data_IF_768907297142
#
_entry.id   IF_768907297142
#
_cell.length_a   1.000
_cell.length_b   1.000
_cell.length_c   1.000
_cell.angle_alpha   90.00
_cell.angle_beta   90.00
_cell.angle_gamma   90.00
#
_symmetry.space_group_name_H-M   'P 1'
#
loop_
_entity.id
_entity.type
_entity.pdbx_description
1 polymer ?
#
# COMPACT_ATOMS: atom_id res chain seq x y z
N UNK A 1 0.33 19.90 3.94
CA UNK A 1 1.20 19.21 4.29
C UNK A 1 0.78 18.14 3.76
N UNK A 2 2.22 17.20 3.94
CA UNK A 2 1.53 16.00 3.17
C UNK A 2 1.17 14.78 4.18
N UNK A 3 0.37 13.76 4.38
CA UNK A 3 0.41 13.10 5.64
C UNK A 3 0.58 11.74 4.83
N UNK A 4 1.27 10.56 5.46
CA UNK A 4 1.53 9.56 4.70
C UNK A 4 0.57 8.03 5.90
N UNK A 5 0.49 7.04 5.16
CA UNK A 5 -0.79 5.84 5.56
C UNK A 5 0.17 4.61 4.81
N UNK A 6 0.65 4.27 6.45
CA UNK A 6 1.72 2.60 5.89
C UNK A 6 0.08 1.92 6.01
N UNK A 7 0.12 0.56 4.63
CA UNK A 7 -0.97 0.08 4.80
C UNK A 7 -0.34 -1.60 4.95
N UNK A 8 -0.31 -2.75 6.20
CA UNK A 8 0.20 -3.79 6.27
C UNK A 8 -0.57 -4.85 5.46
N UNK A 9 -0.29 -5.84 4.69
CA UNK A 9 -0.96 -7.18 4.34
C UNK A 9 -1.68 -6.17 3.41
N UNK A 10 -1.27 -5.33 2.31
CA UNK A 10 -1.54 -5.13 1.25
C UNK A 10 -1.78 -5.69 0.19
N UNK A 11 -2.76 -6.29 -0.87
CA UNK A 11 -3.08 -7.00 -1.65
C UNK A 11 -4.42 -7.83 -1.45
N UNK A 12 -5.29 -7.69 -0.49
CA UNK A 12 -6.73 -7.70 -0.33
C UNK A 12 -7.42 -6.67 -0.74
N UNK A 13 -8.69 -7.17 -1.54
CA UNK A 13 -9.27 -6.10 -2.01
C UNK A 13 -9.60 -4.55 -1.02
N UNK A 14 -9.76 -5.36 0.00
CA UNK A 14 -10.11 -4.25 1.03
C UNK A 14 -9.13 -3.05 1.15
N UNK A 15 -8.18 -3.79 1.20
CA UNK A 15 -6.44 -2.73 1.44
C UNK A 15 -6.60 -1.92 0.00
N UNK A 16 -6.52 -2.34 -1.11
CA UNK A 16 -6.31 -1.59 -2.57
C UNK A 16 -7.53 -0.76 -2.58
N UNK A 17 -8.70 -0.63 -1.94
CA UNK A 17 -9.68 0.53 -1.81
C UNK A 17 -9.29 1.58 -0.57
N UNK A 18 -9.15 0.69 0.29
CA UNK A 18 -8.34 1.99 1.24
C UNK A 18 -7.13 2.67 0.90
N UNK A 19 -6.11 2.24 0.04
CA UNK A 19 -4.71 2.54 -0.53
C UNK A 19 -5.63 3.96 -1.52
N UNK A 20 -6.69 3.78 -2.33
CA UNK A 20 -6.95 4.45 -3.48
C UNK A 20 -7.85 5.63 -2.21
N UNK A 21 -8.51 5.52 -1.98
CA UNK A 21 -9.06 6.45 -1.19
C UNK A 21 -8.29 7.53 -0.83
N UNK A 22 -6.75 6.62 0.33
CA UNK A 22 -5.91 7.75 1.01
C UNK A 22 -4.85 8.54 -0.18
N UNK A 23 -5.03 7.93 -1.35
CA UNK A 23 -4.21 8.39 -2.44
C UNK A 23 -5.25 10.13 -2.71
N UNK A 24 -6.74 9.81 -2.69
CA UNK A 24 -7.57 10.88 -3.52
C UNK A 24 -7.57 11.67 -2.56
N UNK A 25 -7.50 11.73 -1.33
CA UNK A 25 -7.35 12.34 -0.81
C UNK A 25 -6.17 13.40 -0.17
N UNK A 26 -5.01 13.00 -0.95
CA UNK A 26 -3.59 13.38 -1.06
C UNK A 26 -2.99 13.09 0.09
N UNK A 27 -3.19 12.14 0.27
CA UNK A 27 -1.84 11.06 1.27
C UNK A 27 -0.69 9.91 0.72
N UNK A 28 0.28 10.44 0.79
CA UNK A 28 1.49 9.34 0.69
C UNK A 28 0.85 8.07 0.67
N UNK A 29 0.72 7.17 0.36
CA UNK A 29 0.56 5.52 0.55
C UNK A 29 1.83 5.11 0.71
N UNK A 30 1.85 3.88 1.25
CA UNK A 30 2.87 2.90 1.59
C UNK A 30 2.59 2.02 2.02
N UNK A 31 2.77 1.13 0.77
CA UNK A 31 2.06 -0.77 1.09
C UNK A 31 3.35 -1.70 1.42
N UNK A 32 3.02 -2.36 2.45
CA UNK A 32 3.68 -3.31 3.20
C UNK A 32 3.09 -4.43 2.69
N UNK A 33 4.32 -5.46 1.76
CA UNK A 33 3.44 -6.92 1.90
C UNK A 33 4.43 -8.04 2.02
N UNK A 34 4.53 -9.23 1.71
CA UNK A 34 5.03 -10.29 1.84
C UNK A 34 5.39 -10.40 0.46
N UNK A 35 4.81 -10.25 -0.60
CA UNK A 35 5.17 -10.11 -1.83
C UNK A 35 4.36 -8.59 -2.80
N UNK A 36 5.47 -8.16 -2.65
CA UNK A 36 5.36 -6.79 -3.33
C UNK A 36 5.09 -6.93 -4.99
N UNK A 37 5.23 -8.41 -5.28
CA UNK A 37 5.00 -7.86 -7.19
C UNK A 37 3.54 -8.04 -7.02
N UNK A 38 2.84 -8.41 -6.21
CA UNK A 38 1.13 -8.06 -6.76
C UNK A 38 0.96 -6.77 -6.68
N UNK A 39 1.16 -5.94 -5.76
CA UNK A 39 1.07 -4.76 -5.63
C UNK A 39 1.35 -3.75 -6.79
N UNK A 40 2.13 -4.37 -7.91
CA UNK A 40 2.87 -3.44 -8.77
C UNK A 40 2.01 -2.76 -9.36
N UNK A 41 0.51 -3.35 -10.25
CA UNK A 41 0.09 -2.62 -10.97
C UNK A 41 -0.65 -0.98 -10.10
N UNK A 42 -1.30 -1.95 -8.27
CA UNK A 42 -1.70 -0.90 -7.44
C UNK A 42 -0.45 0.36 -7.31
N UNK A 43 1.07 -0.06 -7.17
CA UNK A 43 1.61 0.87 -7.14
C UNK A 43 1.78 1.88 -8.21
N UNK A 44 1.63 1.33 -9.39
CA UNK A 44 1.58 2.99 -10.50
C UNK A 44 0.34 3.32 -10.73
N UNK A 45 -0.51 2.72 -10.30
CA UNK A 45 -2.45 3.76 -10.09
C UNK A 45 -1.96 4.75 -9.30
N UNK A 46 -1.50 4.64 -8.01
CA UNK A 46 -1.91 5.27 -7.05
C UNK A 46 -0.28 6.10 -6.66
N UNK A 47 0.57 5.56 -7.46
CA UNK A 47 1.95 6.32 -7.39
C UNK A 47 2.21 5.98 -5.70
N UNK A 48 1.93 4.74 -5.49
CA UNK A 48 2.66 4.35 -4.04
C UNK A 48 4.03 3.49 -3.65
N UNK A 49 4.64 3.79 -2.47
CA UNK A 49 5.77 3.41 -2.19
C UNK A 49 5.63 1.66 -1.94
N UNK A 50 6.32 0.72 -1.99
CA UNK A 50 6.26 -0.75 -1.61
C UNK A 50 7.27 -1.06 -0.81
N UNK A 51 6.90 -1.83 0.35
CA UNK A 51 8.01 -1.95 1.03
C UNK A 51 7.62 -3.62 1.32
N UNK A 52 8.68 -4.68 0.82
CA UNK A 52 8.90 -6.03 1.28
C UNK A 52 8.99 -6.37 2.86
N UNK A 53 7.67 -6.88 3.26
CA UNK A 53 7.85 -6.92 4.74
C UNK A 53 7.00 -8.14 4.89
N UNK A 54 7.91 -8.81 5.89
CA UNK A 54 7.69 -10.00 6.28
C UNK A 54 7.39 -10.04 8.01
N UNK A 55 6.00 -10.07 8.38
CA UNK A 55 5.47 -9.91 9.44
C UNK A 55 4.75 -11.02 10.06
N UNK A 56 4.95 -12.08 9.27
CA UNK A 56 4.14 -13.26 10.05
C UNK A 56 4.78 -14.34 10.49
N UNK A 57 5.83 -14.04 10.42
CA UNK A 57 6.93 -14.74 11.65
C UNK A 57 7.30 -14.58 13.00
N UNK A 58 7.02 -14.21 14.00
CA UNK A 58 7.32 -13.37 15.23
C UNK A 58 7.56 -14.95 16.18
#
# INVERSE_FOLDING_TARGET
MSESVLIVGAGSGLSTSLARLCNRNGMKVVLAARNIKKLDSLKEEINAETLSCDVGDI
#
